data_IF_922229795782
#
_entry.id   IF_922229795782
#
_cell.length_a   1.000
_cell.length_b   1.000
_cell.length_c   1.000
_cell.angle_alpha   90.00
_cell.angle_beta   90.00
_cell.angle_gamma   90.00
#
_symmetry.space_group_name_H-M   'P 1'
#
loop_
_entity.id
_entity.type
_entity.pdbx_description
1 polymer ?
#
# COMPACT_ATOMS: atom_id res chain seq x y z
N UNK A 1 24.66 -42.79 36.29
CA UNK A 1 24.81 -42.28 34.92
C UNK A 1 23.67 -41.85 34.52
N UNK A 2 23.63 -40.66 33.96
CA UNK A 2 22.21 -39.79 33.62
C UNK A 2 21.49 -40.19 32.43
N UNK A 3 20.54 -39.92 32.72
CA UNK A 3 19.55 -39.96 31.33
C UNK A 3 19.44 -38.97 30.53
N UNK A 4 20.10 -39.29 29.54
CA UNK A 4 20.06 -37.68 28.02
C UNK A 4 18.77 -37.81 27.49
N UNK A 5 17.85 -36.95 27.73
CA UNK A 5 16.50 -36.58 27.31
C UNK A 5 16.70 -36.53 25.24
N UNK A 6 15.02 -36.95 24.79
CA UNK A 6 15.06 -37.01 23.57
C UNK A 6 14.88 -35.50 23.46
N UNK A 7 16.07 -34.07 22.40
CA UNK A 7 15.26 -32.56 22.54
C UNK A 7 14.95 -32.97 21.11
N UNK A 8 13.56 -32.71 20.45
CA UNK A 8 12.57 -32.54 19.46
C UNK A 8 13.40 -31.35 18.33
N UNK A 9 13.93 -31.41 17.64
CA UNK A 9 14.13 -30.09 16.96
C UNK A 9 13.20 -29.42 16.05
N UNK A 10 12.93 -28.24 16.15
CA UNK A 10 11.54 -27.65 15.63
C UNK A 10 11.31 -28.05 14.30
N UNK A 11 10.15 -27.99 13.57
CA UNK A 11 9.76 -28.23 12.12
C UNK A 11 10.54 -27.94 11.20
N UNK A 12 11.12 -28.59 10.17
CA UNK A 12 11.42 -28.20 9.02
C UNK A 12 10.25 -28.21 8.05
N UNK A 13 10.32 -26.73 6.98
CA UNK A 13 10.38 -26.31 6.42
C UNK A 13 10.35 -27.16 4.78
N UNK A 14 8.94 -28.21 4.62
CA UNK A 14 8.87 -29.06 3.47
C UNK A 14 8.31 -28.12 1.99
N UNK A 15 8.81 -28.53 1.28
CA UNK A 15 8.14 -28.56 0.01
C UNK A 15 6.47 -27.98 -0.16
N UNK A 16 5.90 -27.54 0.66
CA UNK A 16 4.25 -27.61 0.11
C UNK A 16 3.61 -26.52 1.01
N UNK A 17 4.62 -25.55 1.14
CA UNK A 17 3.54 -23.77 1.12
C UNK A 17 3.49 -23.88 -0.16
N UNK A 18 1.93 -23.87 -0.58
CA UNK A 18 1.25 -23.18 -1.53
C UNK A 18 1.56 -21.78 -1.46
N UNK A 19 1.90 -21.04 -2.56
CA UNK A 19 2.35 -19.39 -3.29
C UNK A 19 0.93 -19.20 -2.28
N UNK A 20 -0.60 -19.48 -1.92
CA UNK A 20 -1.37 -18.47 -1.00
C UNK A 20 -0.74 -18.95 0.64
N UNK A 21 -0.03 -19.84 0.82
CA UNK A 21 0.60 -20.29 2.26
C UNK A 21 1.40 -18.67 2.38
N UNK A 22 2.64 -19.00 1.39
CA UNK A 22 3.35 -17.75 1.59
C UNK A 22 2.90 -16.09 1.70
N UNK A 23 1.06 -16.17 0.45
CA UNK A 23 1.15 -15.13 0.74
C UNK A 23 0.38 -14.56 1.68
N UNK A 24 -0.31 -15.13 2.21
CA UNK A 24 -0.85 -15.05 4.08
C UNK A 24 0.26 -14.86 4.86
N UNK A 25 1.37 -15.33 5.14
CA UNK A 25 2.52 -15.18 5.43
C UNK A 25 3.09 -14.06 5.53
N UNK A 26 3.30 -13.34 3.87
CA UNK A 26 3.18 -11.96 3.68
C UNK A 26 3.17 -10.91 3.93
N UNK A 27 1.51 -10.89 3.77
CA UNK A 27 0.51 -9.97 4.37
C UNK A 27 0.58 -9.85 5.66
N UNK A 28 1.25 -11.26 7.07
CA UNK A 28 1.13 -10.74 8.04
C UNK A 28 2.62 -10.49 8.73
N UNK A 29 3.81 -10.61 7.72
CA UNK A 29 5.05 -10.14 7.99
C UNK A 29 5.35 -8.52 7.87
N UNK A 30 4.56 -8.38 6.65
CA UNK A 30 4.51 -6.53 6.85
C UNK A 30 3.42 -6.17 7.80
N UNK A 31 2.86 -6.76 8.11
CA UNK A 31 1.98 -6.10 9.20
C UNK A 31 2.53 -5.97 10.40
N UNK A 32 3.36 -7.58 11.11
CA UNK A 32 4.28 -7.61 12.12
C UNK A 32 5.52 -6.36 11.86
N UNK A 33 5.87 -6.21 10.80
CA UNK A 33 7.14 -5.22 10.46
C UNK A 33 6.71 -3.55 10.61
N UNK A 34 5.09 -3.68 10.62
CA UNK A 34 4.55 -2.35 11.27
C UNK A 34 4.21 -1.75 12.38
N UNK A 35 3.68 -2.99 13.12
CA UNK A 35 2.99 -3.08 14.93
C UNK A 35 4.38 -3.31 15.66
N UNK A 36 5.33 -3.72 14.89
CA UNK A 36 6.53 -3.54 16.39
C UNK A 36 7.13 -2.16 15.97
N UNK A 37 6.53 -1.12 15.06
CA UNK A 37 7.29 0.21 15.08
C UNK A 37 6.11 1.10 15.98
N UNK A 38 5.14 1.13 16.37
CA UNK A 38 4.09 1.44 16.99
C UNK A 38 4.83 1.48 18.60
N UNK A 39 4.88 0.38 19.00
CA UNK A 39 5.50 -0.27 20.49
C UNK A 39 6.65 0.74 20.65
N UNK A 40 7.65 0.67 19.89
CA UNK A 40 8.71 1.29 19.74
C UNK A 40 8.74 3.12 20.07
N UNK A 41 7.99 3.76 19.34
CA UNK A 41 7.89 5.13 19.60
C UNK A 41 6.82 5.42 21.02
N UNK A 42 6.22 4.69 21.56
CA UNK A 42 5.59 4.46 22.27
C UNK A 42 6.36 4.84 23.93
N UNK A 43 7.84 3.73 24.03
CA UNK A 43 8.17 3.47 25.07
C UNK A 43 9.38 4.28 25.31
N UNK A 44 10.10 5.35 24.47
CA UNK A 44 10.87 6.26 24.14
C UNK A 44 10.67 7.53 24.33
N UNK A 45 9.95 8.34 23.78
CA UNK A 45 9.46 9.72 24.19
C UNK A 45 10.66 10.61 23.47
N UNK A 46 11.50 10.04 22.33
CA UNK A 46 12.22 10.64 21.32
C UNK A 46 11.60 10.82 19.87
N UNK A 47 10.91 11.62 19.54
CA UNK A 47 11.04 11.92 17.99
C UNK A 47 11.85 11.21 17.43
N UNK A 48 11.94 10.48 16.60
CA UNK A 48 13.18 10.07 16.02
C UNK A 48 12.68 11.01 14.75
N UNK A 49 13.16 11.40 13.44
CA UNK A 49 12.88 11.99 12.51
C UNK A 49 12.83 10.80 11.54
N UNK A 50 11.61 10.98 11.43
CA UNK A 50 11.00 9.53 9.73
C UNK A 50 11.90 9.27 8.86
N UNK A 51 12.95 9.24 9.06
CA UNK A 51 14.43 9.23 7.90
C UNK A 51 15.19 7.54 8.37
N UNK A 52 14.34 6.96 9.60
CA UNK A 52 14.41 5.47 9.70
C UNK A 52 13.40 4.33 9.07
N UNK A 53 13.32 4.42 7.67
CA UNK A 53 12.94 2.66 6.81
C UNK A 53 13.86 1.63 7.44
N UNK A 54 13.97 1.31 8.79
CA UNK A 54 14.70 -0.21 9.06
C UNK A 54 13.96 -1.26 8.51
N UNK A 55 13.83 -1.46 7.49
CA UNK A 55 13.80 -2.86 6.75
C UNK A 55 14.35 -4.05 8.16
N UNK A 56 14.02 -4.03 9.73
CA UNK A 56 14.83 -5.37 10.38
C UNK A 56 14.18 -6.83 10.01
N UNK A 57 14.97 -7.18 8.14
CA UNK A 57 14.77 -8.18 8.69
C UNK A 57 16.16 -8.74 8.44
N UNK A 58 16.69 -9.44 9.35
CA UNK A 58 18.07 -9.70 8.87
C UNK A 58 17.89 -11.21 8.02
N UNK A 59 18.38 -11.03 7.10
CA UNK A 59 18.31 -11.69 5.54
C UNK A 59 19.90 -12.68 5.73
N UNK A 60 19.62 -13.60 6.63
CA UNK A 60 20.52 -14.89 6.56
C UNK A 60 20.72 -15.09 5.33
N UNK A 61 21.09 -15.31 4.34
CA UNK A 61 21.81 -16.18 3.67
C UNK A 61 20.81 -17.61 2.87
N UNK A 62 19.61 -17.42 3.62
CA UNK A 62 18.49 -19.10 2.48
C UNK A 62 17.96 -18.63 1.65
N UNK A 63 17.81 -19.13 0.67
CA UNK A 63 17.01 -19.58 -0.81
C UNK A 63 17.07 -18.86 -1.48
N UNK A 64 17.66 -19.36 -2.52
CA UNK A 64 17.96 -19.53 -3.79
C UNK A 64 18.46 -20.86 -4.40
N UNK A 65 16.97 -21.43 -3.46
CA UNK A 65 16.50 -22.96 -3.95
C UNK A 65 14.85 -22.84 -3.92
N UNK A 66 14.49 -22.76 -5.26
CA UNK A 66 13.11 -22.59 -6.02
C UNK A 66 12.81 -21.27 -5.72
N UNK A 67 12.71 -20.55 -6.76
CA UNK A 67 12.23 -19.31 -7.01
C UNK A 67 10.68 -19.36 -7.41
N UNK A 68 9.61 -19.52 -5.85
CA UNK A 68 8.05 -19.94 -6.34
C UNK A 68 7.57 -18.90 -7.25
N UNK A 69 7.80 -17.46 -6.62
CA UNK A 69 7.11 -16.41 -7.56
C UNK A 69 7.41 -17.04 -8.68
N UNK A 70 8.40 -16.59 -9.52
CA UNK A 70 9.10 -17.29 -10.61
C UNK A 70 8.31 -18.64 -11.40
N UNK A 71 8.33 -19.87 -10.40
CA UNK A 71 7.89 -20.96 -11.09
C UNK A 71 6.43 -20.60 -10.94
N UNK A 72 6.01 -19.91 -10.24
CA UNK A 72 4.20 -19.80 -10.62
C UNK A 72 3.97 -19.17 -11.75
N UNK A 73 4.56 -17.86 -12.05
CA UNK A 73 4.70 -17.33 -13.59
C UNK A 73 5.05 -18.07 -14.87
N UNK A 74 6.22 -19.33 -14.46
CA UNK A 74 6.35 -19.68 -15.56
C UNK A 74 5.32 -21.06 -16.03
N UNK A 75 4.69 -21.22 -14.54
CA UNK A 75 3.91 -22.58 -14.56
C UNK A 75 2.63 -21.81 -15.34
N UNK A 76 1.95 -20.62 -15.11
CA UNK A 76 0.51 -19.67 -15.46
C UNK A 76 1.17 -19.61 -17.12
N UNK A 77 2.23 -19.29 -17.33
CA UNK A 77 2.77 -19.27 -18.77
C UNK A 77 2.74 -20.40 -19.89
N UNK A 78 2.98 -21.42 -19.19
CA UNK A 78 2.93 -22.89 -19.73
C UNK A 78 1.63 -23.11 -19.91
N UNK A 79 0.41 -22.94 -18.88
CA UNK A 79 -0.84 -23.22 -19.06
C UNK A 79 -1.70 -22.07 -19.51
N UNK A 80 -1.32 -20.89 -20.38
CA UNK A 80 -1.74 -19.67 -21.46
C UNK A 80 -1.53 -20.49 -22.89
N UNK A 81 -0.31 -20.82 -22.86
CA UNK A 81 0.05 -21.99 -24.15
C UNK A 81 -0.78 -22.66 -24.27
N UNK A 82 -1.22 -23.39 -23.39
CA UNK A 82 -1.71 -24.82 -23.79
C UNK A 82 -3.54 -24.78 -23.96
N UNK A 83 -3.91 -23.36 -23.21
CA UNK A 83 -5.19 -22.95 -23.39
C UNK A 83 -5.87 -23.24 -24.88
N UNK A 84 -6.83 -24.26 -25.22
CA UNK A 84 -7.27 -24.11 -26.61
C UNK A 84 -9.07 -24.19 -25.87
N UNK A 85 -8.84 -22.98 -27.33
CA UNK A 85 -10.66 -22.72 -27.73
C UNK A 85 -11.09 -23.93 -28.35
N UNK A 86 -11.92 -24.62 -27.57
CA UNK A 86 -12.48 -25.31 -28.44
C UNK A 86 -13.60 -25.56 -29.46
N UNK A 87 -13.71 -23.95 -29.57
CA UNK A 87 -14.19 -23.10 -30.36
C UNK A 87 -12.96 -22.50 -31.69
N UNK A 88 -12.64 -22.95 -32.85
CA UNK A 88 -11.78 -22.66 -33.62
C UNK A 88 -11.67 -21.38 -34.17
N UNK A 89 -11.44 -20.27 -33.22
CA UNK A 89 -11.01 -19.03 -33.26
C UNK A 89 -9.54 -18.77 -33.11
N UNK A 90 -8.91 -18.89 -34.35
CA UNK A 90 -7.90 -17.97 -35.31
C UNK A 90 -6.44 -18.75 -34.82
N UNK A 91 -5.97 -19.65 -35.22
CA UNK A 91 -4.50 -20.13 -35.27
C UNK A 91 -3.72 -19.32 -35.05
N UNK A 92 -4.07 -17.82 -35.61
CA UNK A 92 -3.31 -16.85 -35.61
C UNK A 92 -3.27 -16.25 -34.50
N UNK A 93 -4.11 -15.89 -33.43
CA UNK A 93 -4.17 -15.16 -32.23
C UNK A 93 -3.51 -16.14 -31.53
N UNK A 94 -3.63 -17.51 -31.46
CA UNK A 94 -3.10 -18.82 -30.68
C UNK A 94 -1.35 -18.30 -30.91
N UNK A 95 -0.84 -18.51 -32.03
CA UNK A 95 0.75 -18.08 -32.46
C UNK A 95 0.54 -17.30 -32.11
N UNK A 96 0.17 -15.86 -31.93
CA UNK A 96 0.04 -14.85 -31.80
C UNK A 96 0.85 -14.69 -29.96
N UNK A 97 -0.13 -14.94 -29.28
CA UNK A 97 -0.01 -14.71 -27.59
C UNK A 97 0.89 -15.81 -27.04
N UNK A 98 0.83 -17.28 -27.89
CA UNK A 98 2.55 -18.55 -27.85
C UNK A 98 3.42 -17.61 -28.01
N UNK A 99 3.79 -16.73 -28.99
CA UNK A 99 4.70 -15.70 -29.42
C UNK A 99 4.98 -14.41 -28.07
N UNK A 100 4.02 -14.03 -27.85
CA UNK A 100 3.78 -12.87 -26.47
C UNK A 100 4.52 -13.80 -25.12
N UNK A 101 3.93 -14.60 -24.78
CA UNK A 101 4.18 -15.50 -23.55
C UNK A 101 5.62 -15.84 -23.60
N UNK A 102 5.96 -16.94 -24.83
CA UNK A 102 7.27 -17.50 -25.06
C UNK A 102 7.99 -16.45 -25.01
N UNK A 103 8.77 -14.99 -25.80
CA UNK A 103 9.67 -14.31 -25.60
C UNK A 103 9.72 -13.46 -23.76
N UNK A 104 8.15 -13.31 -23.40
CA UNK A 104 8.05 -12.48 -22.44
C UNK A 104 8.79 -13.49 -21.19
N UNK A 105 8.63 -14.61 -21.16
CA UNK A 105 8.59 -15.50 -19.75
C UNK A 105 9.52 -16.96 -20.17
N UNK A 106 8.86 -17.64 -21.10
CA UNK A 106 9.25 -19.00 -20.80
C UNK A 106 10.43 -18.97 -21.77
N UNK A 107 11.42 -18.34 -22.46
CA UNK A 107 12.55 -17.76 -23.05
C UNK A 107 13.61 -17.45 -22.19
N UNK A 108 13.31 -17.17 -20.65
CA UNK A 108 13.88 -16.17 -19.75
C UNK A 108 14.12 -17.01 -18.90
N UNK A 109 15.47 -16.89 -18.18
CA UNK A 109 15.91 -17.88 -17.32
C UNK A 109 15.66 -17.24 -15.78
N UNK A 110 15.01 -16.01 -15.44
CA UNK A 110 14.87 -15.42 -13.99
C UNK A 110 13.64 -14.60 -14.38
N UNK A 111 12.87 -14.54 -13.23
CA UNK A 111 12.13 -13.09 -13.42
C UNK A 111 12.83 -11.93 -13.57
N UNK A 112 14.05 -11.07 -13.32
CA UNK A 112 14.79 -10.01 -13.53
C UNK A 112 15.36 -9.88 -14.94
N UNK A 113 15.28 -11.38 -15.83
CA UNK A 113 15.57 -11.25 -17.39
C UNK A 113 14.29 -11.09 -17.91
N UNK A 114 13.41 -11.61 -17.38
CA UNK A 114 11.71 -11.58 -18.22
C UNK A 114 11.32 -10.09 -17.90
N UNK A 115 11.26 -9.59 -16.80
CA UNK A 115 10.79 -8.37 -16.40
C UNK A 115 11.35 -7.06 -17.49
N UNK A 116 12.86 -7.38 -17.13
CA UNK A 116 13.68 -6.32 -18.01
C UNK A 116 13.32 -6.44 -18.94
N UNK A 117 13.55 -7.70 -19.95
CA UNK A 117 13.11 -7.51 -21.58
C UNK A 117 11.72 -7.14 -21.87
N UNK A 118 10.71 -7.67 -20.54
CA UNK A 118 9.28 -7.14 -21.30
C UNK A 118 9.23 -5.96 -21.07
N UNK A 119 9.59 -4.90 -20.02
CA UNK A 119 9.65 -3.72 -19.85
C UNK A 119 10.76 -2.80 -20.65
N UNK A 120 11.43 -2.92 -21.02
CA UNK A 120 12.29 -2.70 -22.37
C UNK A 120 12.10 -2.70 -24.00
N UNK A 121 10.92 -3.39 -24.04
CA UNK A 121 10.02 -3.66 -24.80
C UNK A 121 8.90 -2.61 -24.70
N UNK A 122 8.20 -2.55 -24.09
CA UNK A 122 7.18 -1.62 -24.15
C UNK A 122 7.66 0.02 -24.16
N UNK A 123 8.99 0.12 -23.11
CA UNK A 123 9.86 1.42 -22.91
C UNK A 123 10.59 1.62 -24.38
N UNK A 124 11.29 1.09 -24.82
CA UNK A 124 11.95 1.20 -26.14
C UNK A 124 11.49 2.40 -27.54
N UNK A 125 12.11 3.21 -27.80
CA UNK A 125 11.70 4.17 -29.04
C UNK A 125 13.01 4.41 -29.68
N UNK A 126 12.97 5.10 -30.66
CA UNK A 126 14.40 5.02 -32.03
C UNK A 126 15.30 5.60 -31.52
N UNK A 127 15.57 6.62 -30.37
CA UNK A 127 16.43 7.10 -29.37
C UNK A 127 16.73 5.97 -28.56
N UNK A 128 16.05 5.71 -28.01
CA UNK A 128 16.57 4.78 -26.87
C UNK A 128 16.06 3.10 -26.92
N UNK A 129 16.65 2.42 -27.91
CA UNK A 129 16.54 1.07 -28.25
C UNK A 129 16.36 0.01 -27.34
N UNK A 130 15.84 -1.25 -27.52
CA UNK A 130 15.70 -2.23 -26.72
C UNK A 130 16.82 -2.45 -25.78
N UNK A 131 17.80 -3.07 -26.71
CA UNK A 131 18.80 -3.63 -26.24
C UNK A 131 19.28 -2.63 -24.51
N UNK A 132 19.53 -1.35 -25.20
CA UNK A 132 19.89 -0.20 -24.28
C UNK A 132 19.18 -0.16 -22.83
N UNK A 133 17.79 -0.21 -22.69
CA UNK A 133 16.83 -0.24 -21.76
C UNK A 133 16.58 -1.54 -21.41
N UNK A 134 17.25 -2.83 -22.10
CA UNK A 134 17.10 -4.11 -21.25
C UNK A 134 18.44 -4.63 -20.85
N UNK A 135 19.68 -3.79 -20.91
CA UNK A 135 20.22 -3.81 -20.10
C UNK A 135 20.73 -2.83 -18.89
N UNK A 136 19.97 -1.38 -18.97
CA UNK A 136 19.78 -0.81 -17.83
C UNK A 136 19.01 -1.56 -16.99
N UNK A 137 17.63 -1.81 -17.29
CA UNK A 137 16.74 -2.63 -16.54
C UNK A 137 17.46 -3.84 -15.87
N UNK A 138 18.11 -4.66 -16.67
CA UNK A 138 18.64 -5.81 -15.98
C UNK A 138 19.58 -5.75 -14.92
N UNK A 139 20.40 -4.84 -15.24
CA UNK A 139 21.15 -4.46 -14.17
C UNK A 139 20.93 -3.99 -12.52
N UNK A 140 19.87 -3.08 -13.28
CA UNK A 140 19.20 -2.50 -11.83
C UNK A 140 18.10 -3.36 -10.99
N UNK A 141 17.56 -4.43 -11.63
CA UNK A 141 16.93 -5.32 -11.13
C UNK A 141 17.81 -6.50 -10.34
N UNK A 142 18.49 -7.42 -11.01
CA UNK A 142 19.97 -8.10 -10.45
C UNK A 142 20.29 -7.15 -9.14
N UNK A 143 21.36 -5.90 -9.34
CA UNK A 143 22.22 -5.65 -8.37
C UNK A 143 21.77 -4.07 -7.64
N UNK A 144 20.50 -3.95 -8.30
CA UNK A 144 20.25 -2.47 -7.29
C UNK A 144 19.63 -2.44 -6.11
N UNK A 145 19.64 -1.66 -5.05
CA UNK A 145 19.09 -1.72 -4.25
C UNK A 145 18.07 -0.27 -3.99
N UNK A 146 16.88 -0.49 -3.09
CA UNK A 146 16.54 0.68 -2.85
C UNK A 146 16.42 1.95 -2.06
N UNK A 147 15.97 2.57 -1.73
CA UNK A 147 16.34 3.91 -0.95
C UNK A 147 16.14 2.83 0.36
N UNK A 148 15.37 2.12 0.95
CA UNK A 148 15.05 1.00 2.63
C UNK A 148 16.18 0.05 2.25
N UNK A 149 17.32 -0.14 1.44
CA UNK A 149 18.38 -0.69 1.39
C UNK A 149 18.06 -2.60 1.09
N UNK A 150 16.89 -2.40 0.63
CA UNK A 150 16.26 -3.82 0.33
C UNK A 150 16.57 -3.91 -1.48
N UNK A 151 17.25 -5.49 -1.39
CA UNK A 151 17.19 -5.45 -3.07
C UNK A 151 15.99 -5.39 -4.08
N UNK A 152 16.45 -4.81 -5.14
CA UNK A 152 14.96 -4.62 -6.19
C UNK A 152 14.11 -5.31 -6.27
N UNK A 153 15.12 -7.16 -6.72
CA UNK A 153 14.57 -8.41 -7.05
C UNK A 153 14.06 -8.90 -5.75
N UNK A 154 13.56 -8.18 -4.55
CA UNK A 154 12.94 -9.08 -3.47
C UNK A 154 11.24 -8.00 -3.75
N UNK A 155 11.60 -6.85 -3.64
CA UNK A 155 10.19 -5.75 -3.91
C UNK A 155 9.65 -6.29 -5.10
N UNK A 156 9.98 -6.60 -6.30
CA UNK A 156 9.17 -7.21 -7.35
C UNK A 156 8.61 -8.30 -6.87
N UNK A 157 8.79 -9.18 -6.37
CA UNK A 157 8.60 -10.64 -5.88
C UNK A 157 7.02 -9.87 -4.97
N UNK A 158 7.66 -8.97 -3.56
CA UNK A 158 6.18 -8.53 -3.12
C UNK A 158 5.59 -8.25 -3.61
N UNK A 159 5.05 -7.21 -4.68
CA UNK A 159 4.27 -6.39 -5.41
C UNK A 159 3.63 -7.37 -6.32
N UNK A 160 4.33 -8.19 -6.55
CA UNK A 160 3.43 -9.77 -7.00
C UNK A 160 2.63 -10.08 -6.70
N UNK A 161 3.32 -10.31 -5.45
CA UNK A 161 2.58 -11.30 -3.92
C UNK A 161 1.50 -10.80 -3.79
N UNK A 162 1.53 -9.56 -3.25
CA UNK A 162 0.59 -8.24 -2.87
C UNK A 162 -0.95 -8.28 -4.01
N UNK A 163 -0.43 -7.78 -5.50
CA UNK A 163 -1.42 -8.01 -6.74
C UNK A 163 -2.48 -9.30 -6.45
N UNK A 164 -1.45 -10.53 -6.67
CA UNK A 164 -2.50 -11.81 -6.39
C UNK A 164 -3.10 -12.12 -5.16
N UNK A 165 -3.26 -11.53 -4.13
CA UNK A 165 -3.66 -12.03 -2.97
C UNK A 165 -4.71 -10.82 -3.32
N UNK A 166 -4.94 -9.20 -3.23
CA UNK A 166 -5.81 -8.88 -3.21
C UNK A 166 -6.68 -8.44 -4.33
N UNK A 167 -6.09 -8.46 -5.98
CA UNK A 167 -7.26 -8.24 -6.85
C UNK A 167 -8.07 -9.87 -7.18
N UNK A 168 -9.47 -9.36 -6.68
CA UNK A 168 -9.60 -10.58 -6.89
C UNK A 168 -10.45 -10.67 -8.47
N UNK A 169 -9.74 -9.82 -9.74
CA UNK A 169 -10.08 -9.53 -10.61
C UNK A 169 -8.55 -10.28 -11.40
N UNK A 170 -7.40 -10.46 -10.72
CA UNK A 170 -6.33 -11.01 -11.15
C UNK A 170 -6.14 -12.84 -11.40
N UNK A 171 -5.85 -13.33 -12.03
CA UNK A 171 -6.54 -14.75 -12.55
C UNK A 171 -5.30 -15.48 -11.97
N UNK A 172 -3.83 -14.94 -12.44
CA UNK A 172 -2.94 -16.03 -11.82
C UNK A 172 -1.99 -14.89 -12.02
N UNK A 173 -0.27 -14.76 -11.21
CA UNK A 173 0.65 -14.30 -11.08
C UNK A 173 1.49 -13.87 -13.04
N UNK A 174 0.99 -14.92 -13.36
CA UNK A 174 1.49 -14.99 -14.99
C UNK A 174 0.72 -13.45 -15.80
N UNK A 175 -0.28 -13.66 -15.75
CA UNK A 175 -1.28 -12.58 -15.83
C UNK A 175 -0.93 -11.08 -15.05
N UNK A 176 -0.71 -11.17 -14.43
CA UNK A 176 -0.42 -9.81 -13.48
C UNK A 176 0.69 -9.26 -14.23
N UNK A 177 1.96 -10.12 -14.38
CA UNK A 177 3.23 -9.86 -14.96
C UNK A 177 3.22 -9.65 -16.32
N UNK A 178 2.71 -9.74 -17.08
CA UNK A 178 2.37 -9.86 -18.35
C UNK A 178 1.34 -8.28 -18.73
N UNK A 179 0.44 -7.92 -18.35
CA UNK A 179 -0.88 -7.01 -18.26
C UNK A 179 -1.16 -5.92 -17.50
N UNK A 180 -0.87 -6.03 -16.40
CA UNK A 180 -0.91 -4.83 -15.22
C UNK A 180 0.27 -3.64 -15.29
N UNK A 181 -0.30 -2.86 -16.18
CA UNK A 181 0.59 -1.86 -15.65
C UNK A 181 1.23 -0.69 -14.63
N UNK A 182 0.21 -1.33 -13.82
CA UNK A 182 0.64 -0.44 -12.33
C UNK A 182 1.61 -0.76 -11.86
N UNK A 183 1.90 -2.88 -11.97
CA UNK A 183 3.19 -3.48 -11.75
C UNK A 183 4.43 -2.60 -12.42
N UNK A 184 3.92 -2.77 -13.89
CA UNK A 184 5.21 -2.43 -14.56
C UNK A 184 6.02 -0.84 -14.52
N UNK A 185 5.02 -0.07 -13.91
CA UNK A 185 5.01 1.12 -13.63
C UNK A 185 6.12 1.74 -12.73
N UNK A 186 5.25 0.30 -11.65
CA UNK A 186 6.37 0.30 -10.21
C UNK A 186 7.66 -0.30 -10.39
N UNK A 187 7.46 -0.93 -11.63
CA UNK A 187 9.22 -1.80 -11.42
C UNK A 187 9.59 -0.69 -11.91
N UNK A 188 9.35 0.06 -13.50
CA UNK A 188 10.20 0.67 -14.36
C UNK A 188 10.65 1.56 -13.23
N UNK A 189 9.69 2.53 -12.50
CA UNK A 189 10.23 3.73 -11.40
C UNK A 189 11.33 3.20 -10.18
N UNK A 190 10.94 2.06 -9.81
CA UNK A 190 12.11 1.05 -8.94
C UNK A 190 13.93 1.72 -9.60
N UNK A 191 13.80 1.08 -11.19
CA UNK A 191 14.86 1.58 -12.01
C UNK A 191 15.36 2.93 -11.98
N UNK A 192 14.38 3.86 -12.19
CA UNK A 192 14.70 5.07 -12.14
C UNK A 192 15.06 5.43 -11.14
N UNK A 193 14.44 5.67 -9.44
CA UNK A 193 15.12 5.86 -8.21
C UNK A 193 16.24 4.80 -8.24
N UNK A 194 17.14 3.75 -8.73
CA UNK A 194 17.86 3.36 -8.77
C UNK A 194 18.92 4.28 -9.33
N UNK A 195 18.90 4.90 -10.73
CA UNK A 195 19.53 5.73 -11.53
C UNK A 195 19.58 6.91 -10.72
N UNK A 196 18.62 7.74 -9.97
CA UNK A 196 18.67 9.05 -9.68
C UNK A 196 19.68 8.71 -7.63
N UNK A 197 19.53 7.41 -7.50
CA UNK A 197 20.60 7.56 -5.95
C UNK A 197 22.01 7.34 -6.72
N UNK A 198 22.13 7.08 -7.86
CA UNK A 198 23.60 7.19 -8.58
C UNK A 198 23.86 7.88 -9.54
N UNK A 199 22.91 9.17 -8.92
CA UNK A 199 23.28 10.83 -9.86
C UNK A 199 22.86 10.71 -11.25
N UNK A 200 22.96 9.61 -11.53
CA UNK A 200 22.40 9.79 -13.49
C UNK A 200 21.00 10.14 -13.10
N UNK A 201 20.21 11.81 -12.93
CA UNK A 201 19.17 12.60 -12.87
C UNK A 201 18.66 12.28 -14.21
N UNK A 202 19.22 13.05 -15.48
CA UNK A 202 18.49 13.55 -16.66
C UNK A 202 18.32 12.15 -17.46
N UNK A 203 18.83 10.59 -16.50
CA UNK A 203 18.31 9.60 -17.51
C UNK A 203 17.04 8.72 -16.52
N UNK A 204 17.36 9.29 -15.29
CA UNK A 204 15.91 8.80 -14.78
C UNK A 204 15.18 9.40 -14.77
N UNK A 205 15.21 10.89 -15.09
CA UNK A 205 14.10 11.99 -15.43
C UNK A 205 13.08 11.48 -16.66
N UNK A 206 14.05 10.92 -17.86
CA UNK A 206 13.91 10.40 -19.23
C UNK A 206 13.13 9.03 -19.10
N UNK A 207 13.62 8.43 -17.92
CA UNK A 207 12.46 6.86 -17.78
C UNK A 207 11.36 7.51 -17.03
N UNK A 208 11.15 8.29 -15.98
CA UNK A 208 10.39 8.81 -15.61
C UNK A 208 9.40 9.10 -16.54
N UNK A 209 9.70 10.76 -17.51
CA UNK A 209 9.09 10.49 -18.98
C UNK A 209 8.03 9.55 -19.61
N UNK A 210 9.07 8.51 -19.74
CA UNK A 210 8.75 7.48 -21.09
C UNK A 210 7.77 6.34 -19.61
N UNK A 211 7.52 6.28 -18.78
CA UNK A 211 6.76 5.77 -17.55
C UNK A 211 5.08 6.29 -17.87
N UNK A 212 5.53 7.76 -17.85
CA UNK A 212 4.17 8.55 -18.17
C UNK A 212 3.60 8.50 -19.36
N UNK A 213 4.50 8.26 -20.56
CA UNK A 213 3.87 8.29 -21.84
C UNK A 213 2.92 7.01 -22.20
N UNK A 214 3.98 6.19 -21.73
CA UNK A 214 3.47 4.45 -21.69
C UNK A 214 2.92 3.98 -20.77
N UNK A 215 2.51 4.30 -19.56
CA UNK A 215 1.79 3.55 -18.41
C UNK A 215 0.69 4.54 -18.21
N UNK A 216 0.98 6.09 -18.11
CA UNK A 216 -0.26 6.57 -17.79
C UNK A 216 0.10 7.20 -15.84
N UNK A 217 1.34 6.95 -15.53
CA UNK A 217 1.68 6.98 -14.42
C UNK A 217 3.18 8.08 -14.04
N UNK A 218 2.91 9.25 -13.69
CA UNK A 218 4.36 10.04 -13.35
C UNK A 218 4.65 9.88 -11.73
N UNK A 219 5.29 9.26 -12.15
CA UNK A 219 6.04 9.00 -10.60
C UNK A 219 7.54 9.59 -10.33
N UNK A 220 7.52 10.81 -9.59
CA UNK A 220 9.03 11.23 -9.50
C UNK A 220 10.04 10.41 -9.27
N UNK A 221 11.60 9.95 -9.92
CA UNK A 221 12.93 9.01 -9.41
C UNK A 221 12.68 9.70 -7.70
N UNK A 222 12.84 10.51 -7.29
CA UNK A 222 13.23 10.54 -5.97
C UNK A 222 12.48 10.19 -4.74
N UNK A 223 10.91 9.76 -5.29
CA UNK A 223 10.46 9.14 -4.09
C UNK A 223 10.66 8.22 -3.31
N UNK A 224 10.01 7.85 -2.41
CA UNK A 224 10.08 6.73 -2.05
C UNK A 224 9.07 5.61 -1.51
N UNK A 225 9.03 4.12 -2.11
CA UNK A 225 8.42 3.57 -2.46
C UNK A 225 8.57 2.69 -1.72
N UNK A 226 7.86 1.68 -0.76
CA UNK A 226 7.92 0.70 -0.02
C UNK A 226 8.03 -0.82 -0.39
N UNK A 227 7.61 -1.78 -0.16
CA UNK A 227 7.23 -3.11 -0.71
C UNK A 227 6.08 -3.68 -0.29
N UNK A 228 5.40 -4.77 -1.12
CA UNK A 228 4.20 -4.98 -1.42
C UNK A 228 3.34 -4.01 -1.77
N UNK A 229 3.69 -3.00 -2.67
CA UNK A 229 2.57 -1.94 -3.08
C UNK A 229 1.95 -2.65 -4.12
N UNK A 230 0.74 -1.98 -4.35
CA UNK A 230 -0.38 -2.52 -5.33
C UNK A 230 -1.06 -1.34 -5.74
N UNK A 231 -0.41 -0.83 -7.44
CA UNK A 231 -1.31 0.02 -8.07
C UNK A 231 -2.26 -0.79 -8.67
N UNK A 232 -3.36 -0.62 -8.76
CA UNK A 232 -4.48 -1.03 -9.27
C UNK A 232 -4.81 -0.01 -10.57
N UNK A 233 -5.10 -0.93 -11.84
CA UNK A 233 -5.39 0.06 -12.94
C UNK A 233 -4.16 1.24 -12.94
N UNK A 234 -3.76 1.83 -12.10
CA UNK A 234 -2.68 2.74 -12.58
C UNK A 234 -3.14 4.28 -13.08
N UNK A 235 -3.95 4.08 -14.20
CA UNK A 235 -3.99 5.70 -15.26
C UNK A 235 -4.01 6.67 -14.25
N UNK A 236 -3.13 7.54 -14.28
CA UNK A 236 -3.47 9.16 -14.15
C UNK A 236 -2.78 9.16 -12.34
N UNK A 237 -2.35 8.14 -12.19
CA UNK A 237 -1.62 8.36 -10.72
C UNK A 237 -0.65 9.18 -10.41
N UNK A 238 0.11 10.29 -10.23
CA UNK A 238 0.79 10.99 -9.91
C UNK A 238 1.48 11.31 -8.33
N UNK A 239 2.35 10.80 -8.42
CA UNK A 239 3.86 10.59 -7.45
C UNK A 239 4.71 11.98 -7.34
N UNK A 240 4.90 12.64 -6.04
CA UNK A 240 5.86 13.66 -6.28
C UNK A 240 7.26 13.45 -5.92
N UNK A 241 8.30 14.44 -6.15
CA UNK A 241 9.34 14.16 -5.09
C UNK A 241 9.77 13.98 -4.24
N UNK A 242 9.10 14.26 -3.03
CA UNK A 242 9.13 14.00 -1.45
C UNK A 242 8.27 13.23 -1.21
N UNK A 243 7.56 11.87 -1.83
CA UNK A 243 6.40 11.82 -1.13
C UNK A 243 7.20 10.25 -0.63
N UNK A 244 6.53 9.53 0.21
CA UNK A 244 6.75 8.56 0.62
C UNK A 244 5.67 7.96 0.98
N UNK A 245 5.72 6.65 0.05
CA UNK A 245 5.07 5.31 0.43
C UNK A 245 4.93 4.08 1.24
N UNK A 246 4.57 3.55 2.54
CA UNK A 246 4.71 2.51 3.38
C UNK A 246 4.73 1.46 2.67
N UNK A 247 5.29 0.37 3.38
CA UNK A 247 4.90 -1.09 2.59
C UNK A 247 3.23 -1.29 2.74
N UNK A 248 3.24 -2.42 1.90
CA UNK A 248 1.61 -3.24 1.55
C UNK A 248 0.44 -2.01 1.52
N UNK A 249 0.86 -0.82 0.91
CA UNK A 249 -0.61 0.00 -0.06
C UNK A 249 -0.72 -0.22 -0.55
N UNK A 250 -1.97 -0.10 -0.74
CA UNK A 250 -2.67 0.04 -2.29
C UNK A 250 -3.31 1.30 -2.76
N UNK A 251 -2.76 1.58 -3.99
CA UNK A 251 -3.53 3.05 -4.51
C UNK A 251 -4.19 2.52 -5.49
N UNK A 252 -5.50 3.03 -5.90
CA UNK A 252 -6.15 2.84 -7.63
C UNK A 252 -5.73 4.04 -8.47
N UNK A 253 -6.61 3.93 -9.81
CA UNK A 253 -6.08 4.90 -10.64
C UNK A 253 -6.72 6.44 -10.19
N UNK A 254 -5.83 7.44 -10.47
CA UNK A 254 -6.29 8.83 -10.60
C UNK A 254 -5.32 9.56 -9.38
N UNK A 255 -5.39 8.63 -8.42
CA UNK A 255 -4.14 9.01 -7.30
C UNK A 255 -3.29 9.82 -7.44
N UNK A 256 -3.11 11.24 -6.46
CA UNK A 256 -2.18 12.01 -6.44
C UNK A 256 -1.43 12.49 -5.19
N UNK A 257 -0.50 11.79 -5.32
CA UNK A 257 0.37 11.82 -3.97
C UNK A 257 1.09 13.89 -4.32
N UNK A 258 0.60 14.65 -4.46
CA UNK A 258 0.95 16.25 -4.42
C UNK A 258 1.21 16.91 -4.08
N UNK A 259 2.21 18.35 -4.27
CA UNK A 259 2.36 19.61 -3.46
C UNK A 259 0.86 20.51 -3.51
N UNK A 260 1.23 21.09 -2.46
CA UNK A 260 -0.04 21.71 -2.03
C UNK A 260 0.14 23.83 -2.93
N UNK A 261 1.83 23.95 -3.24
CA UNK A 261 2.43 24.84 -4.44
C UNK A 261 2.63 26.36 -3.35
N UNK A 262 2.88 25.58 -1.67
CA UNK A 262 2.96 26.60 -0.91
C UNK A 262 4.34 26.13 -0.16
N UNK A 263 4.83 25.13 -0.46
CA UNK A 263 6.08 24.94 0.47
C UNK A 263 6.99 24.37 -0.23
N UNK A 264 8.60 24.90 -0.11
CA UNK A 264 9.54 24.32 -0.88
C UNK A 264 10.52 23.44 0.06
N UNK A 265 10.89 22.48 -0.50
CA UNK A 265 12.22 21.42 0.30
C UNK A 265 10.78 20.03 0.24
N UNK A 266 10.56 19.83 1.42
CA UNK A 266 9.58 18.38 1.67
C UNK A 266 8.20 18.74 1.47
N UNK A 267 7.33 18.86 0.35
CA UNK A 267 6.27 19.49 0.15
C UNK A 267 5.04 18.07 -0.24
N UNK A 268 5.11 16.78 -0.53
CA UNK A 268 4.64 15.72 -0.77
C UNK A 268 4.17 14.79 0.76
N UNK A 269 3.40 14.01 0.24
CA UNK A 269 2.20 13.17 1.11
C UNK A 269 3.44 11.97 1.52
N UNK A 270 2.99 11.87 3.15
CA UNK A 270 3.63 10.47 4.17
C UNK A 270 2.59 9.64 4.26
N UNK A 271 2.66 8.74 3.69
CA UNK A 271 1.73 7.53 3.79
C UNK A 271 2.26 6.51 4.59
N UNK A 272 1.83 6.43 5.80
CA UNK A 272 2.40 4.74 6.54
C UNK A 272 1.82 3.68 5.75
N UNK A 273 2.24 2.52 6.36
CA UNK A 273 2.01 0.85 6.06
C UNK A 273 0.49 0.90 5.67
N UNK A 274 0.38 0.08 4.88
CA UNK A 274 -1.15 -0.65 4.63
C UNK A 274 -2.46 0.28 4.19
N UNK A 275 -1.44 1.17 3.83
CA UNK A 275 -2.74 2.30 3.39
C UNK A 275 -3.70 2.22 2.14
N UNK A 276 -5.08 2.35 2.40
CA UNK A 276 -5.67 2.10 0.94
C UNK A 276 -6.00 3.39 0.57
N UNK A 277 -5.95 3.97 -0.74
CA UNK A 277 -6.23 5.33 -1.41
C UNK A 277 -7.17 5.00 -2.62
N UNK A 278 -8.15 5.54 -2.70
CA UNK A 278 -9.68 5.06 -3.34
C UNK A 278 -9.08 6.17 -4.48
N UNK A 279 -9.55 5.53 -5.43
CA UNK A 279 -9.56 5.59 -6.78
C UNK A 279 -9.79 7.49 -6.98
N UNK A 280 -8.73 8.72 -7.46
CA UNK A 280 -8.99 9.79 -7.64
C UNK A 280 -8.77 10.37 -6.57
N UNK A 281 -8.27 10.13 -5.71
CA UNK A 281 -8.28 10.54 -3.93
C UNK A 281 -6.58 11.47 -4.13
N UNK A 282 -6.78 12.67 -3.90
CA UNK A 282 -5.96 13.86 -3.85
C UNK A 282 -5.46 14.19 -2.75
N UNK A 283 -4.25 13.72 -2.14
CA UNK A 283 -3.79 14.01 -1.13
C UNK A 283 -2.40 14.89 -0.89
N UNK A 284 -2.63 16.49 -0.42
CA UNK A 284 -1.97 17.65 -1.13
C UNK A 284 -1.05 18.06 -0.06
N UNK A 285 0.35 18.46 -0.04
CA UNK A 285 1.10 19.08 0.84
C UNK A 285 1.96 17.89 1.46
N UNK A 286 2.49 18.67 2.63
CA UNK A 286 3.55 17.63 3.34
C UNK A 286 2.71 16.91 4.74
N UNK A 287 1.02 16.08 3.72
CA UNK A 287 0.76 15.44 5.06
C UNK A 287 1.16 14.03 5.44
N UNK A 288 0.96 13.87 6.78
CA UNK A 288 0.90 12.57 6.97
C UNK A 288 -0.64 11.44 6.69
N UNK A 289 -0.70 10.06 6.73
CA UNK A 289 -1.42 9.45 6.35
C UNK A 289 -1.17 8.55 7.27
N UNK A 290 -1.75 7.82 8.26
CA UNK A 290 -0.94 6.90 9.29
C UNK A 290 -1.43 5.76 8.71
N UNK A 291 -0.73 4.85 9.80
CA UNK A 291 -1.05 3.26 9.22
C UNK A 291 -2.10 2.43 8.97
N UNK A 292 -2.68 1.67 7.72
CA UNK A 292 -3.63 1.09 8.21
C UNK A 292 -4.90 1.99 8.09
N UNK A 293 -4.26 3.77 7.41
CA UNK A 293 -6.00 4.05 7.08
C UNK A 293 -6.46 3.84 5.57
N UNK A 294 -8.13 4.25 5.41
CA UNK A 294 -8.68 4.23 4.52
C UNK A 294 -9.06 5.70 3.82
N UNK A 295 -8.29 5.74 2.82
CA UNK A 295 -9.11 7.38 1.82
C UNK A 295 -9.62 7.06 0.94
N UNK A 296 -10.90 7.39 0.93
CA UNK A 296 -12.16 7.42 -0.08
C UNK A 296 -11.70 7.99 -1.36
N UNK A 297 -12.23 7.05 -2.57
CA UNK A 297 -12.58 7.62 -3.75
C UNK A 297 -12.71 8.99 -4.03
N UNK A 298 -12.47 9.84 -5.03
CA UNK A 298 -11.86 11.22 -4.83
C UNK A 298 -11.77 12.25 -3.90
N UNK A 299 -11.57 11.46 -3.09
CA UNK A 299 -11.33 12.65 -1.61
C UNK A 299 -9.93 13.64 -1.86
N UNK A 300 -10.37 15.01 -1.19
CA UNK A 300 -8.76 15.80 -1.12
C UNK A 300 -8.77 15.94 -0.08
N UNK A 301 -7.83 15.36 0.45
CA UNK A 301 -6.76 15.51 2.14
C UNK A 301 -6.41 16.20 2.00
N UNK A 302 -5.99 17.30 2.54
CA UNK A 302 -5.15 18.29 3.14
C UNK A 302 -4.44 18.63 4.30
N UNK A 303 -4.84 17.92 5.58
CA UNK A 303 -4.65 17.65 6.94
C UNK A 303 -3.78 16.63 7.19
N UNK A 304 -3.39 16.28 8.17
CA UNK A 304 -2.67 14.63 8.58
C UNK A 304 -4.14 13.96 8.88
N UNK A 305 -4.10 12.81 8.65
CA UNK A 305 -5.16 11.41 9.10
C UNK A 305 -4.46 10.85 10.20
N UNK A 306 -4.83 10.54 10.90
CA UNK A 306 -4.11 9.57 11.76
C UNK A 306 -4.24 8.04 11.59
N UNK A 307 -3.54 6.95 12.02
CA UNK A 307 -3.70 5.49 12.24
C UNK A 307 -5.32 5.11 11.87
N UNK A 308 -5.70 3.90 10.95
CA UNK A 308 -6.83 3.47 10.98
C UNK A 308 -7.66 4.41 10.67
N UNK A 309 -7.51 5.59 10.43
CA UNK A 309 -8.88 6.07 9.88
C UNK A 309 -9.47 6.13 8.49
N UNK A 310 -10.51 6.58 8.15
CA UNK A 310 -11.03 6.12 7.24
C UNK A 310 -11.65 7.75 6.87
N UNK A 311 -11.00 8.54 5.94
CA UNK A 311 -11.03 9.79 5.52
C UNK A 311 -11.84 9.62 4.44
N UNK A 312 -12.75 10.67 3.66
CA UNK A 312 -13.51 11.12 2.52
C UNK A 312 -13.95 12.47 2.43
N UNK A 313 -14.52 12.87 1.06
CA UNK A 313 -14.85 14.31 0.89
C UNK A 313 -14.10 14.80 0.49
N UNK A 314 -14.33 16.27 0.17
CA UNK A 314 -13.69 17.66 -0.38
C UNK A 314 -14.01 18.69 0.43
N UNK A 315 -12.96 19.36 1.33
CA UNK A 315 -12.01 18.97 1.82
C UNK A 315 -12.37 17.41 2.54
N UNK A 316 -11.50 16.22 2.66
CA UNK A 316 -11.66 15.20 3.55
C UNK A 316 -11.90 15.38 4.92
N UNK A 317 -13.00 15.03 5.28
CA UNK A 317 -12.79 14.35 7.21
C UNK A 317 -13.40 13.18 7.14
N UNK A 318 -12.19 12.85 8.73
CA UNK A 318 -12.43 11.51 9.42
C UNK A 318 -13.70 11.20 9.86
N UNK A 319 -14.48 10.30 8.80
CA UNK A 319 -15.97 9.27 9.20
C UNK A 319 -16.09 8.66 10.04
N UNK A 320 -14.64 8.22 10.46
CA UNK A 320 -14.90 6.85 11.38
C UNK A 320 -13.18 6.21 11.37
N UNK A 321 -13.45 4.97 11.83
CA UNK A 321 -11.93 4.26 11.73
C UNK A 321 -12.23 3.01 10.52
N UNK A 322 -10.89 2.87 9.75
CA UNK A 322 -11.13 1.12 8.87
C UNK A 322 -11.41 0.20 9.96
N UNK A 323 -12.34 -0.68 9.73
CA UNK A 323 -13.05 -1.66 10.11
C UNK A 323 -12.21 -3.06 9.87
N UNK A 324 -11.02 -2.97 9.12
CA UNK A 324 -10.24 -4.00 8.81
C UNK A 324 -9.04 -3.77 9.60
N UNK A 325 -8.37 -4.90 9.70
CA UNK A 325 -6.86 -5.21 10.07
C UNK A 325 -5.75 -4.49 9.24
N UNK A 326 -6.24 -4.86 8.17
CA UNK A 326 -5.64 -3.76 6.68
C UNK A 326 -6.38 -3.96 5.64
N UNK A 327 -6.71 -2.51 5.49
CA UNK A 327 -7.47 -1.75 4.82
C UNK A 327 -7.21 -1.89 3.09
N UNK A 328 -5.85 -2.14 2.98
CA UNK A 328 -5.07 -2.25 1.44
C UNK A 328 -5.18 -3.65 1.18
N UNK A 329 -5.47 -4.76 1.88
CA UNK A 329 -5.56 -6.02 1.30
C UNK A 329 -7.44 -6.65 1.18
N UNK A 330 -8.49 -5.58 2.02
CA UNK A 330 -9.42 -5.96 2.20
C UNK A 330 -9.99 -5.97 1.05
N UNK A 331 -9.40 -4.24 0.83
CA UNK A 331 -9.96 -3.46 -0.81
C UNK A 331 -11.55 -2.62 -0.14
N UNK A 332 -11.89 -2.66 0.42
CA UNK A 332 -13.17 -2.40 1.28
C UNK A 332 -13.45 -0.97 0.41
N UNK A 333 -14.08 -0.81 -0.48
CA UNK A 333 -14.11 0.88 -0.96
C UNK A 333 -15.50 1.69 -0.47
N UNK A 334 -16.34 0.34 0.19
CA UNK A 334 -17.42 1.02 1.30
C UNK A 334 -16.87 1.71 2.55
N UNK A 335 -17.60 2.81 3.12
CA UNK A 335 -17.64 3.85 3.43
C UNK A 335 -19.52 3.61 4.55
N UNK A 336 -19.28 2.26 5.08
CA UNK A 336 -20.41 2.09 5.48
C UNK A 336 -20.01 2.78 6.94
N UNK A 337 -21.37 3.49 7.53
CA UNK A 337 -21.51 4.39 8.92
C UNK A 337 -20.67 5.50 8.44
N UNK A 338 -20.91 6.24 7.53
CA UNK A 338 -21.26 7.79 6.88
C UNK A 338 -22.07 8.72 7.73
N UNK A 339 -21.48 9.30 9.07
CA UNK A 339 -21.98 10.45 9.55
C UNK A 339 -21.57 11.59 8.87
N UNK A 340 -21.87 11.88 7.44
CA UNK A 340 -22.53 12.85 6.85
C UNK A 340 -22.83 14.23 7.32
N UNK A 341 -22.53 14.60 8.23
CA UNK A 341 -22.84 15.92 8.55
C UNK A 341 -23.68 16.88 7.29
N UNK A 342 -25.16 16.82 7.17
CA UNK A 342 -25.32 18.08 7.07
C UNK A 342 -26.52 17.64 8.11
N UNK A 343 -27.31 18.63 8.92
CA UNK A 343 -28.97 18.34 9.42
C UNK A 343 -29.87 19.05 9.06
N UNK A 344 -29.51 19.61 7.65
CA UNK A 344 -30.04 20.43 6.66
C UNK A 344 -31.15 19.45 5.56
N UNK A 345 -30.27 17.85 5.79
CA UNK A 345 -30.97 16.89 4.59
C UNK A 345 -31.80 15.98 6.02
N UNK A 346 -32.19 16.52 6.60
CA UNK A 346 -33.21 15.55 7.73
C UNK A 346 -34.49 15.47 7.16
N UNK A 347 -34.92 16.87 6.54
CA UNK A 347 -36.56 16.97 5.80
C UNK A 347 -36.70 16.47 4.87
N UNK A 348 -35.61 15.87 3.63
CA UNK A 348 -36.06 15.00 2.59
C UNK A 348 -35.60 13.60 1.82
N UNK A 349 -35.17 12.89 2.82
CA UNK A 349 -34.84 11.45 3.03
C UNK A 349 -35.38 10.40 4.10
N UNK A 350 -36.91 9.74 3.62
CA UNK A 350 -37.52 9.12 4.61
C UNK A 350 -37.29 7.26 4.92
N UNK A 351 -36.05 7.26 3.88
CA UNK A 351 -35.15 6.31 3.92
C UNK A 351 -33.51 6.24 4.56
N UNK A 352 -33.41 6.39 5.86
CA UNK A 352 -32.24 5.68 6.58
C UNK A 352 -32.49 5.74 7.81
N UNK A 353 -32.86 5.03 8.53
CA UNK A 353 -32.69 4.44 9.85
C UNK A 353 -31.23 4.69 10.56
N UNK A 354 -30.96 5.59 10.54
CA UNK A 354 -29.30 5.70 11.79
C UNK A 354 -29.77 4.81 13.11
N UNK A 355 -28.91 3.64 13.61
CA UNK A 355 -28.71 3.07 15.14
C UNK A 355 -29.01 4.48 15.44
N UNK A 356 -29.71 4.58 16.34
CA UNK A 356 -28.96 5.47 17.75
C UNK A 356 -27.67 4.63 18.23
N UNK A 357 -26.91 5.31 18.97
CA UNK A 357 -26.13 4.60 19.90
C UNK A 357 -27.12 3.94 20.73
N UNK A 358 -26.42 2.19 20.76
CA UNK A 358 -27.10 1.78 21.88
C UNK A 358 -27.19 2.05 23.64
N UNK A 359 -28.27 2.85 23.73
CA UNK A 359 -28.57 2.71 25.32
C UNK A 359 -27.25 2.32 26.49
N UNK A 360 -26.70 3.64 26.74
CA UNK A 360 -25.30 2.87 27.58
C UNK A 360 -24.13 3.05 26.65
N UNK A 361 -23.82 3.62 25.52
CA UNK A 361 -22.77 3.61 24.80
C UNK A 361 -22.93 4.61 23.94
N UNK A 362 -21.50 5.36 23.96
CA UNK A 362 -21.66 6.72 23.05
C UNK A 362 -20.80 6.62 21.84
N UNK A 363 -21.50 6.77 20.78
CA UNK A 363 -20.70 7.06 19.38
C UNK A 363 -20.30 8.37 19.39
N UNK A 364 -18.94 8.37 18.22
CA UNK A 364 -18.04 9.57 18.00
C UNK A 364 -18.63 10.71 18.22
N UNK A 365 -19.97 10.86 17.71
CA UNK A 365 -20.56 12.70 17.69
C UNK A 365 -20.77 12.42 19.41
N UNK A 366 -21.71 11.71 19.68
CA UNK A 366 -22.15 11.67 21.06
C UNK A 366 -20.92 11.89 22.67
N UNK A 367 -19.82 10.92 21.89
CA UNK A 367 -18.54 11.53 22.79
C UNK A 367 -18.22 12.99 22.55
N UNK A 368 -17.76 13.32 21.53
CA UNK A 368 -17.22 14.76 21.40
C UNK A 368 -17.89 15.81 21.74
N UNK A 369 -19.50 15.37 22.16
CA UNK A 369 -20.54 16.31 22.63
C UNK A 369 -20.50 16.49 24.44
N UNK A 370 -20.47 15.15 24.51
CA UNK A 370 -20.43 15.01 26.20
C UNK A 370 -19.03 15.71 26.71
N UNK A 371 -18.02 15.15 26.02
CA UNK A 371 -17.04 15.94 26.08
C UNK A 371 -16.67 17.54 26.26
N UNK A 372 -17.15 18.15 25.76
CA UNK A 372 -17.17 19.34 25.48
C UNK A 372 -18.19 19.77 26.61
N UNK A 373 -18.82 19.23 26.57
CA UNK A 373 -20.11 19.26 28.08
C UNK A 373 -19.32 19.14 29.45
N UNK A 374 -18.31 18.37 29.36
CA UNK A 374 -17.69 17.95 30.60
C UNK A 374 -16.52 18.83 31.07
N UNK A 375 -15.60 19.06 29.63
CA UNK A 375 -14.55 20.36 29.87
C UNK A 375 -15.02 21.81 29.87
N UNK A 376 -16.60 22.10 29.73
CA UNK A 376 -17.09 23.17 29.38
C UNK A 376 -16.42 24.06 28.55
N UNK A 377 -15.77 23.20 27.33
CA UNK A 377 -15.42 24.09 26.37
C UNK A 377 -15.57 23.10 25.22
N UNK A 378 -15.18 24.10 24.10
CA UNK A 378 -15.14 23.13 22.62
C UNK A 378 -13.75 22.58 22.91
N UNK A 379 -13.79 21.49 22.07
CA UNK A 379 -12.79 20.07 21.85
C UNK A 379 -12.42 20.71 20.23
N UNK A 380 -11.25 20.79 19.42
CA UNK A 380 -10.82 20.34 17.97
C UNK A 380 -11.39 18.80 18.13
N UNK A 381 -12.00 18.96 17.09
CA UNK A 381 -12.96 17.34 16.95
C UNK A 381 -11.56 16.77 16.35
N UNK A 382 -10.35 16.81 15.63
CA UNK A 382 -9.54 15.87 15.65
C UNK A 382 -8.96 15.54 17.11
N UNK A 383 -8.43 16.36 17.99
CA UNK A 383 -8.55 15.84 19.20
C UNK A 383 -9.23 15.31 20.06
N UNK A 384 -10.85 15.62 19.74
CA UNK A 384 -12.05 14.67 20.49
C UNK A 384 -11.61 13.11 19.73
N UNK A 385 -11.79 13.35 18.75
CA UNK A 385 -11.63 11.90 18.25
C UNK A 385 -10.55 10.52 18.43
N UNK A 386 -9.37 11.22 18.42
CA UNK A 386 -7.73 11.17 18.89
C UNK A 386 -8.55 10.20 20.18
N UNK A 387 -9.12 10.88 21.13
CA UNK A 387 -9.35 10.57 22.44
C UNK A 387 -10.01 9.74 22.24
N UNK A 388 -11.32 9.49 21.21
CA UNK A 388 -12.68 8.68 21.51
C UNK A 388 -11.85 7.27 20.67
N UNK A 389 -11.07 6.79 19.83
CA UNK A 389 -10.38 6.44 19.37
C UNK A 389 -9.38 5.39 20.43
N UNK A 390 -8.73 6.00 21.34
CA UNK A 390 -8.03 5.82 22.32
C UNK A 390 -8.57 4.53 23.32
N UNK A 391 -9.95 5.07 23.34
CA UNK A 391 -10.76 4.75 24.82
C UNK A 391 -11.88 3.34 24.29
N UNK A 392 -12.19 3.59 22.69
CA UNK A 392 -12.60 2.60 21.94
C UNK A 392 -11.99 1.43 21.83
N UNK A 393 -11.44 0.42 23.04
CA UNK A 393 -10.48 -0.76 22.70
C UNK A 393 -10.85 -1.53 22.38
N UNK A 394 -11.58 -2.18 21.60
CA UNK A 394 -12.42 -2.97 20.82
C UNK A 394 -12.46 -2.31 19.63
N UNK A 395 -13.23 -1.50 19.00
CA UNK A 395 -13.07 -1.06 17.95
C UNK A 395 -14.03 -0.74 17.50
N UNK A 396 -15.66 -1.03 17.81
CA UNK A 396 -16.41 -1.39 17.30
C UNK A 396 -16.89 -0.33 17.28
N UNK A 397 -16.77 1.26 17.46
CA UNK A 397 -16.85 2.86 17.44
C UNK A 397 -18.55 3.13 18.17
N UNK A 398 -18.27 2.11 19.36
CA UNK A 398 -19.26 2.14 20.32
C UNK A 398 -18.46 2.53 21.85
N UNK A 399 -18.26 3.45 22.72
CA UNK A 399 -17.48 3.64 23.63
C UNK A 399 -18.74 3.84 24.85
N UNK A 400 -18.66 2.23 25.81
CA UNK A 400 -19.16 2.52 26.96
C UNK A 400 -19.32 4.15 28.42
N UNK A 401 -20.29 4.70 27.86
CA UNK A 401 -21.11 5.46 28.98
C UNK A 401 -20.04 5.07 30.40
N UNK A 402 -20.00 3.97 31.20
CA UNK A 402 -19.14 3.92 31.80
C UNK A 402 -17.49 3.41 31.93
N UNK A 403 -17.40 3.88 30.88
CA UNK A 403 -15.64 4.04 30.78
C UNK A 403 -14.79 5.37 30.11
N UNK A 404 -16.13 6.14 29.40
CA UNK A 404 -15.76 7.60 29.74
C UNK A 404 -15.91 8.14 31.02
N UNK A 405 -16.87 7.53 31.68
CA UNK A 405 -16.99 8.37 32.98
C UNK A 405 -16.05 7.82 33.86
N UNK A 406 -14.61 7.58 33.50
CA UNK A 406 -13.58 6.32 34.51
C UNK A 406 -12.51 7.74 33.89
N UNK A 407 -12.33 8.00 33.00
CA UNK A 407 -11.79 9.34 32.31
C UNK A 407 -11.91 10.60 32.22
N UNK A 408 -12.90 10.91 32.94
CA UNK A 408 -13.82 12.48 32.91
C UNK A 408 -12.61 13.01 33.98
N UNK A 409 -11.65 12.73 34.73
CA UNK A 409 -11.25 13.15 35.86
C UNK A 409 -9.74 13.74 35.02
N UNK A 410 -9.07 12.41 33.89
CA UNK A 410 -8.00 12.85 33.36
C UNK A 410 -8.40 14.05 32.53
N UNK A 411 -9.22 13.76 31.17
CA UNK A 411 -9.83 14.91 30.62
C UNK A 411 -9.89 16.16 30.75
N UNK A 412 -9.93 16.67 32.05
CA UNK A 412 -10.16 18.06 32.68
C UNK A 412 -8.81 18.15 33.21
N UNK A 413 -7.56 17.32 33.83
CA UNK A 413 -6.72 17.43 34.11
C UNK A 413 -5.60 17.71 33.05
N UNK A 414 -5.77 16.89 31.53
CA UNK A 414 -4.74 17.40 30.31
C UNK A 414 -4.90 18.49 29.77
N UNK A 415 -6.44 18.70 29.59
CA UNK A 415 -6.52 20.19 28.68
C UNK A 415 -7.02 21.09 29.54
N UNK A 416 -6.30 21.55 31.06
CA UNK A 416 -6.53 22.66 31.95
C UNK A 416 -4.59 22.83 31.81
N UNK A 417 -3.70 21.98 31.02
CA UNK A 417 -2.45 21.81 31.20
C UNK A 417 -1.70 22.52 29.56
N UNK A 418 -3.16 22.28 28.49
CA UNK A 418 -2.66 23.04 27.33
C UNK A 418 -3.67 24.22 26.72
#
# INVERSE_FOLDING_TARGET
MGVIAENALPHHLTMKDSLKDIAANHAQRLSAACRNRSTDNEINGKEEPLDGFHCNGNESSEQLRGDIVWEDIRKDAEEMCNERNEDSLDVEASELLHGIVKRSILDRGSLEEALSAHLASKLSWDAAPFERWHAILLKSFTSGMSHCGKAIRYLMRDDLIAIKERDPACPSSGHAFLYFKGFHAIQAYRAANWLWSKGQRSLASALQSRISEVFGMDIHPAAQLGSGIMIDHGTGVVIGETARVGNGCTLLHGVTLGGNGKQQGDRHPKLGCNVLVGAGASILGNVKIGDGSKIGASAVVLNDIPDFATAVGCPAKIIGRAKEDNPAVVLDHSCKYVQLFTQRIRSLCPYRHLSPSKPGYLGPHDFIFRLEQVLEKDVPRETAMALFFELDHDHDGELEEAEFEKYVAVFKDLLAKE
#
